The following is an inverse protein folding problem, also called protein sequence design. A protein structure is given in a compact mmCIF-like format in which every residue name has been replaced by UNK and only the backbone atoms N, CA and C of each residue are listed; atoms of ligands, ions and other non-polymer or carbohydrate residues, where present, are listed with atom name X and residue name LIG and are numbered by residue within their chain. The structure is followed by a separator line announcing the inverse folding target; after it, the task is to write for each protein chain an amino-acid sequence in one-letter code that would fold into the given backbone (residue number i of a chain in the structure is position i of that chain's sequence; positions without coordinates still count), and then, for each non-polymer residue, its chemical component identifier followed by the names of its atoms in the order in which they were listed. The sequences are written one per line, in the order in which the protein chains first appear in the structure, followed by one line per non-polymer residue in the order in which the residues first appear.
data_IF_316013158927
#
_entry.id   IF_316013158927
#
_cell.length_a   1.000
_cell.length_b   1.000
_cell.length_c   1.000
_cell.angle_alpha   90.00
_cell.angle_beta   90.00
_cell.angle_gamma   90.00
#
_symmetry.space_group_name_H-M   'P 1'
#
loop_
_entity.id
_entity.type
_entity.pdbx_description
1 polymer ?
#
# COMPACT_ATOMS: atom_id res chain seq x y z
N UNK A 1 -44.35 15.91 -49.43
CA UNK A 1 -44.23 15.50 -48.17
C UNK A 1 -43.17 14.42 -48.08
N UNK A 2 -41.95 14.98 -47.64
CA UNK A 2 -41.30 15.51 -46.51
C UNK A 2 -39.82 14.89 -46.78
N UNK A 3 -38.62 15.93 -47.11
CA UNK A 3 -37.51 15.57 -46.93
C UNK A 3 -36.77 14.75 -45.89
N UNK A 4 -36.22 13.85 -46.06
CA UNK A 4 -35.05 13.60 -44.76
C UNK A 4 -33.55 13.55 -45.18
N UNK A 5 -32.94 14.63 -44.80
CA UNK A 5 -31.55 15.52 -44.03
C UNK A 5 -30.82 14.19 -43.86
N UNK A 6 -29.62 15.34 -44.20
CA UNK A 6 -28.18 14.16 -44.42
C UNK A 6 -28.19 14.73 -42.65
N UNK A 7 -27.41 13.51 -42.12
CA UNK A 7 -26.93 14.05 -40.54
C UNK A 7 -25.14 13.31 -41.20
N UNK A 8 -24.40 14.19 -40.85
CA UNK A 8 -23.15 14.31 -40.57
C UNK A 8 -22.68 14.42 -38.99
N UNK A 9 -22.05 13.39 -39.21
CA UNK A 9 -21.77 13.44 -37.47
C UNK A 9 -20.13 14.16 -37.52
N UNK A 10 -19.32 15.05 -37.23
CA UNK A 10 -18.54 15.37 -37.20
C UNK A 10 -17.93 14.85 -35.65
N UNK A 11 -17.00 13.82 -35.71
CA UNK A 11 -16.30 13.44 -34.52
C UNK A 11 -15.07 14.77 -33.87
N UNK A 12 -15.47 15.64 -33.19
CA UNK A 12 -14.78 16.67 -32.17
C UNK A 12 -13.72 16.04 -32.04
N UNK A 13 -12.31 15.77 -32.00
CA UNK A 13 -11.43 14.96 -31.74
C UNK A 13 -11.02 16.14 -30.18
N UNK A 14 -11.35 15.65 -29.08
CA UNK A 14 -10.76 16.94 -27.83
C UNK A 14 -9.06 16.13 -27.85
N UNK A 15 -8.53 17.43 -28.55
CA UNK A 15 -6.80 17.26 -27.77
C UNK A 15 -6.90 17.88 -26.61
N UNK A 16 -6.88 17.41 -25.36
CA UNK A 16 -6.86 17.60 -23.93
C UNK A 16 -5.31 17.85 -24.15
N UNK A 17 -4.80 18.88 -23.23
CA UNK A 17 -3.46 19.93 -23.22
C UNK A 17 -3.24 18.49 -22.19
N UNK A 18 -2.15 17.60 -22.48
CA UNK A 18 -1.47 17.13 -20.70
C UNK A 18 -0.68 18.00 -20.75
N UNK A 19 -1.14 18.63 -19.66
CA UNK A 19 -0.14 19.69 -18.93
C UNK A 19 0.99 18.09 -18.55
N UNK A 20 2.18 17.91 -18.79
CA UNK A 20 3.03 16.97 -18.37
C UNK A 20 3.59 18.10 -17.12
N UNK A 21 3.06 17.56 -15.85
CA UNK A 21 3.75 17.89 -14.52
C UNK A 21 4.63 17.01 -14.73
N UNK A 22 6.04 17.89 -14.61
CA UNK A 22 7.31 17.35 -14.66
C UNK A 22 7.27 17.22 -13.29
N UNK A 23 7.46 15.41 -12.48
CA UNK A 23 7.24 15.43 -11.38
C UNK A 23 8.67 15.43 -11.02
N UNK A 24 9.18 16.27 -9.69
CA UNK A 24 10.35 16.91 -9.61
C UNK A 24 11.50 15.19 -8.50
N UNK A 25 11.88 15.59 -8.90
CA UNK A 25 12.28 14.22 -8.72
C UNK A 25 13.33 14.52 -7.34
N UNK A 26 13.20 13.59 -6.23
CA UNK A 26 13.74 13.70 -4.78
C UNK A 26 15.73 13.64 -4.74
N UNK A 27 15.80 14.94 -3.97
CA UNK A 27 17.66 14.35 -3.65
C UNK A 27 18.12 13.40 -3.18
N UNK A 28 19.11 12.88 -3.83
CA UNK A 28 19.64 11.64 -3.16
C UNK A 28 20.02 11.76 -1.75
N UNK A 29 19.94 12.98 -1.49
CA UNK A 29 20.08 13.04 0.20
C UNK A 29 18.82 12.69 1.03
N UNK A 30 17.75 12.85 0.27
CA UNK A 30 16.47 12.55 0.70
C UNK A 30 15.80 10.93 0.27
N UNK A 31 16.65 10.68 -1.17
CA UNK A 31 15.82 9.47 -1.62
C UNK A 31 16.86 8.04 -1.06
N UNK A 32 17.77 8.61 -0.69
CA UNK A 32 18.62 7.39 -0.19
C UNK A 32 18.12 6.48 1.05
N UNK A 33 17.78 7.71 2.20
CA UNK A 33 17.44 6.80 3.38
C UNK A 33 16.14 6.20 3.28
N UNK A 34 15.26 6.38 2.85
CA UNK A 34 13.83 6.38 2.40
C UNK A 34 14.36 4.82 1.33
N UNK A 35 14.71 4.68 0.34
CA UNK A 35 15.28 3.70 -0.21
C UNK A 35 15.70 2.29 0.48
N UNK A 36 16.99 2.66 1.44
CA UNK A 36 17.88 2.35 2.08
C UNK A 36 16.70 1.13 3.31
N UNK A 37 15.78 2.13 4.26
CA UNK A 37 14.73 1.42 4.49
C UNK A 37 14.10 0.88 4.27
N UNK A 38 13.32 1.17 2.98
CA UNK A 38 12.32 -0.11 2.32
C UNK A 38 13.11 -1.14 1.79
N UNK A 39 14.01 -1.48 1.23
CA UNK A 39 15.00 -2.15 1.12
C UNK A 39 15.79 -3.21 2.39
N UNK A 40 15.52 -2.88 3.46
CA UNK A 40 15.88 -3.55 4.80
C UNK A 40 15.02 -4.69 5.09
N UNK A 41 15.11 -6.07 4.36
CA UNK A 41 15.24 -7.26 4.26
C UNK A 41 15.14 -7.60 5.34
N UNK A 42 16.17 -7.68 6.05
CA UNK A 42 16.30 -8.09 7.48
C UNK A 42 15.00 -7.68 8.47
N UNK A 43 15.16 -5.92 8.28
CA UNK A 43 14.08 -5.36 9.16
C UNK A 43 12.68 -6.41 9.18
N UNK A 44 12.17 -6.66 7.67
CA UNK A 44 10.89 -7.31 7.52
C UNK A 44 10.57 -8.39 7.77
N UNK A 45 11.94 -9.30 7.47
CA UNK A 45 11.96 -11.13 7.37
C UNK A 45 11.76 -11.42 8.27
N UNK A 46 12.15 -10.60 9.66
CA UNK A 46 12.04 -10.98 10.73
C UNK A 46 11.32 -10.03 12.05
N UNK A 47 10.78 -8.87 11.49
CA UNK A 47 9.86 -8.13 12.54
C UNK A 47 8.55 -8.88 12.85
N UNK A 48 8.11 -9.77 12.28
CA UNK A 48 7.01 -10.82 12.99
C UNK A 48 7.50 -12.07 13.13
N UNK A 49 8.89 -12.65 13.53
CA UNK A 49 9.19 -14.19 12.86
C UNK A 49 8.66 -14.81 14.77
N UNK A 50 8.07 -14.22 15.29
CA UNK A 50 7.60 -15.20 16.79
C UNK A 50 6.15 -15.82 15.85
N UNK A 51 5.43 -14.81 15.09
CA UNK A 51 3.92 -15.73 14.69
C UNK A 51 4.04 -15.93 13.37
N UNK A 52 5.16 -15.44 12.25
CA UNK A 52 5.24 -15.96 10.89
C UNK A 52 5.36 -17.36 11.04
N UNK A 53 4.84 -18.45 11.03
CA UNK A 53 5.62 -19.63 11.05
C UNK A 53 6.67 -19.77 9.93
N UNK A 54 7.13 -19.06 8.79
CA UNK A 54 7.95 -19.41 7.92
C UNK A 54 8.73 -17.90 8.02
N UNK A 55 10.34 -18.40 7.65
CA UNK A 55 11.19 -16.80 7.45
C UNK A 55 10.53 -16.44 6.00
N UNK A 56 9.59 -15.68 6.04
CA UNK A 56 9.73 -15.04 4.41
C UNK A 56 10.73 -14.29 3.97
N UNK A 57 10.92 -14.65 3.00
CA UNK A 57 11.92 -14.07 1.76
C UNK A 57 12.11 -12.67 1.06
N UNK A 58 11.76 -12.21 2.72
CA UNK A 58 11.49 -10.39 2.15
C UNK A 58 12.48 -9.66 2.01
N UNK A 59 12.96 -9.32 0.43
CA UNK A 59 13.87 -8.34 0.45
C UNK A 59 13.64 -6.73 0.60
N UNK A 60 12.04 -6.26 0.38
CA UNK A 60 11.82 -5.04 0.30
C UNK A 60 10.66 -4.83 1.43
N UNK A 61 10.24 -3.94 1.48
CA UNK A 61 8.36 -3.62 2.61
C UNK A 61 7.70 -3.90 1.60
N UNK A 62 7.85 -4.08 0.29
CA UNK A 62 6.55 -3.64 -1.03
C UNK A 62 6.92 -5.48 -1.19
N UNK A 63 7.91 -6.29 -0.85
CA UNK A 63 7.68 -7.72 -0.84
C UNK A 63 6.48 -8.40 0.49
N UNK A 64 6.20 -7.89 1.01
CA UNK A 64 5.20 -8.19 2.17
C UNK A 64 3.64 -7.87 1.21
N UNK A 65 3.19 -7.24 -0.01
CA UNK A 65 2.25 -7.68 -0.62
C UNK A 65 1.85 -8.88 -1.92
N UNK A 66 2.90 -9.54 -1.48
CA UNK A 66 2.81 -10.84 -2.13
C UNK A 66 2.54 -11.75 -0.89
N UNK A 67 2.28 -11.61 0.37
CA UNK A 67 2.45 -12.65 1.47
C UNK A 67 0.57 -12.63 1.25
N UNK A 68 0.20 -14.24 1.91
CA UNK A 68 -0.91 -14.97 2.05
C UNK A 68 -1.75 -13.79 3.05
N UNK A 69 -3.05 -13.73 2.77
CA UNK A 69 -3.69 -13.07 3.85
C UNK A 69 -3.39 -13.39 5.35
N UNK A 70 -3.25 -14.24 5.56
CA UNK A 70 -2.80 -14.58 7.09
C UNK A 70 -1.35 -13.81 7.11
N UNK A 71 0.18 -13.99 6.49
CA UNK A 71 0.72 -13.61 6.94
C UNK A 71 0.73 -12.17 6.81
N UNK A 72 0.35 -11.51 6.05
CA UNK A 72 0.05 -9.86 5.33
C UNK A 72 -0.77 -9.81 7.46
N UNK A 73 -1.73 -10.27 7.69
CA UNK A 73 -1.96 -9.64 8.88
C UNK A 73 -1.36 -9.86 10.15
N UNK A 74 -0.75 -11.15 9.85
CA UNK A 74 0.46 -10.78 10.80
C UNK A 74 1.47 -10.33 11.05
N UNK A 75 1.85 -9.41 9.79
CA UNK A 75 2.39 -8.47 9.54
C UNK A 75 2.34 -7.11 9.86
N UNK A 76 0.93 -7.17 9.53
CA UNK A 76 0.47 -5.75 10.34
C UNK A 76 -0.12 -5.57 11.44
N UNK A 77 -0.09 -6.72 12.46
CA UNK A 77 -0.56 -7.07 14.14
C UNK A 77 0.88 -6.95 14.42
N UNK A 78 1.49 -7.64 13.55
CA UNK A 78 3.36 -7.06 14.86
C UNK A 78 3.96 -5.28 14.42
N UNK A 79 3.67 -5.31 15.83
CA UNK A 79 3.95 -3.25 16.05
C UNK A 79 5.68 -3.58 15.83
N UNK A 80 6.49 -4.20 15.94
CA UNK A 80 7.61 -4.69 14.93
C UNK A 80 7.66 -4.42 13.62
N UNK A 81 6.72 -4.27 12.88
CA UNK A 81 6.72 -4.54 11.79
C UNK A 81 6.25 -2.51 11.27
N UNK A 82 5.46 -2.98 11.72
CA UNK A 82 4.64 -1.35 11.51
C UNK A 82 4.96 -0.57 12.03
N UNK A 83 5.63 -0.43 13.45
CA UNK A 83 6.90 1.20 13.74
C UNK A 83 7.16 1.53 12.33
N UNK A 84 8.33 0.18 12.17
CA UNK A 84 8.89 1.16 10.80
C UNK A 84 8.28 1.98 9.29
N UNK A 85 7.19 1.07 8.89
CA UNK A 85 6.06 1.70 8.52
C UNK A 85 5.59 3.17 8.39
N UNK A 86 5.17 3.34 9.70
CA UNK A 86 4.65 4.64 10.56
C UNK A 86 6.40 5.81 10.69
N UNK A 87 7.30 5.43 10.36
CA UNK A 87 8.77 5.89 10.32
C UNK A 87 8.91 6.45 8.97
N UNK A 88 8.88 5.21 8.26
CA UNK A 88 8.41 5.96 6.78
C UNK A 88 7.75 6.61 5.76
N UNK A 89 6.09 7.06 6.69
CA UNK A 89 5.04 7.51 6.21
C UNK A 89 5.31 9.33 7.07
N UNK A 90 6.01 9.06 8.20
CA UNK A 90 6.55 10.05 8.67
C UNK A 90 7.97 11.08 8.13
N UNK A 91 8.47 10.78 7.21
CA UNK A 91 10.19 10.95 6.64
C UNK A 91 9.64 10.95 5.13
N UNK A 92 8.77 10.17 4.59
CA UNK A 92 8.77 10.35 2.63
C UNK A 92 8.10 11.50 2.52
N UNK A 93 9.18 12.34 1.51
CA UNK A 93 8.66 13.54 1.23
C UNK A 93 7.34 13.06 0.07
N UNK A 94 6.26 14.29 0.11
CA UNK A 94 4.87 14.33 -0.67
C UNK A 94 4.94 14.81 -1.68
N UNK A 95 6.11 16.12 -2.03
CA UNK A 95 6.69 16.53 -3.16
C UNK A 95 7.20 16.51 -4.48
N UNK A 96 7.67 15.05 -4.08
CA UNK A 96 8.77 14.89 -5.37
C UNK A 96 8.69 13.24 -5.21
N UNK A 97 8.93 12.45 -6.75
CA UNK A 97 9.29 11.53 -6.86
C UNK A 97 10.40 10.93 -6.30
N UNK A 98 10.53 9.65 -5.82
CA UNK A 98 11.80 8.60 -6.16
C UNK A 98 12.10 7.99 -6.96
N UNK A 99 13.18 7.80 -7.42
CA UNK A 99 13.53 6.86 -8.59
C UNK A 99 13.48 5.21 -7.53
N UNK A 100 13.18 4.50 -7.98
CA UNK A 100 13.06 2.98 -7.15
C UNK A 100 12.96 2.04 -8.42
N UNK A 101 13.83 1.46 -8.19
CA UNK A 101 14.07 0.20 -8.93
C UNK A 101 13.88 0.47 -10.10
N UNK A 102 14.31 1.51 -10.77
CA UNK A 102 14.38 2.06 -12.39
C UNK A 102 13.63 2.79 -12.69
N UNK A 103 12.59 3.24 -12.12
CA UNK A 103 11.05 4.16 -12.33
C UNK A 103 10.91 5.15 -11.19
N UNK A 104 10.17 5.85 -11.53
CA UNK A 104 9.93 7.24 -10.75
C UNK A 104 8.74 6.78 -9.92
N UNK A 105 8.52 7.33 -8.46
CA UNK A 105 8.07 6.58 -7.85
C UNK A 105 7.35 7.67 -6.65
N UNK A 106 6.11 7.57 -6.60
CA UNK A 106 5.52 8.33 -5.25
C UNK A 106 5.67 7.43 -4.24
N UNK A 107 6.39 6.85 -3.43
CA UNK A 107 6.50 6.24 -2.35
C UNK A 107 5.46 7.02 -1.24
N UNK A 108 5.69 7.76 -0.88
CA UNK A 108 4.64 8.16 0.29
C UNK A 108 2.81 7.93 -0.04
N UNK A 109 2.72 8.12 -1.91
CA UNK A 109 1.51 7.30 -1.61
C UNK A 109 1.46 5.84 -1.87
N UNK A 110 2.06 5.01 -2.34
CA UNK A 110 2.58 3.71 -1.99
C UNK A 110 2.69 3.45 -0.64
N UNK A 111 3.44 3.70 0.08
CA UNK A 111 3.63 3.20 1.53
C UNK A 111 2.41 3.65 2.60
N UNK A 112 2.02 4.94 2.00
CA UNK A 112 0.24 5.03 2.78
C UNK A 112 -0.56 3.72 2.19
N UNK A 113 -0.79 3.61 1.27
CA UNK A 113 -2.13 2.66 0.38
C UNK A 113 -1.49 1.21 1.52
N UNK A 114 0.25 0.83 1.31
CA UNK A 114 -0.16 -0.54 2.36
C UNK A 114 -0.21 -0.36 3.64
N UNK A 115 0.01 0.83 4.22
CA UNK A 115 -0.44 1.17 5.85
C UNK A 115 -1.92 1.21 6.15
N UNK A 116 -2.64 1.69 5.18
CA UNK A 116 -4.19 1.65 5.14
C UNK A 116 -4.77 0.29 4.91
N UNK A 117 -4.27 -0.75 3.64
CA UNK A 117 -4.68 -2.04 3.85
C UNK A 117 -4.21 -2.79 5.10
N UNK A 118 -3.15 -2.45 5.60
CA UNK A 118 -3.29 -3.07 6.76
C UNK A 118 -3.96 -2.73 7.84
N UNK A 119 -4.65 -1.61 7.79
CA UNK A 119 -5.71 -0.99 8.99
C UNK A 119 -6.98 -1.48 8.83
N UNK A 120 -7.32 -1.55 7.06
CA UNK A 120 -8.38 -2.52 6.89
C UNK A 120 -8.43 -4.43 7.18
N UNK A 121 -7.27 -5.18 7.06
CA UNK A 121 -7.48 -6.26 7.18
C UNK A 121 -7.35 -6.51 8.68
N UNK A 122 -6.74 -5.83 9.70
CA UNK A 122 -6.80 -5.84 11.27
C UNK A 122 -7.81 -5.63 11.50
N UNK A 123 -8.69 -4.62 11.08
CA UNK A 123 -9.95 -4.00 11.68
C UNK A 123 -10.85 -4.89 10.92
N UNK A 124 -10.87 -6.20 9.90
CA UNK A 124 -12.13 -6.63 9.44
C UNK A 124 -11.62 -8.08 10.21
N UNK A 125 -10.83 -8.36 10.88
CA UNK A 125 -10.31 -9.63 11.48
C UNK A 125 -10.45 -9.02 13.40
N UNK A 126 -10.70 -8.19 13.91
CA UNK A 126 -11.06 -7.60 15.04
C UNK A 126 -12.32 -7.64 14.95
N UNK A 127 -13.29 -6.79 14.16
CA UNK A 127 -14.38 -7.15 13.92
C UNK A 127 -14.55 -8.78 13.93
N UNK A 128 -14.58 -9.71 13.25
CA UNK A 128 -14.65 -11.14 12.80
C UNK A 128 -14.31 -11.86 14.73
N UNK A 129 -13.40 -11.46 15.43
CA UNK A 129 -12.75 -12.02 16.28
C UNK A 129 -13.97 -11.83 17.68
N UNK A 130 -14.65 -10.11 17.33
CA UNK A 130 -15.63 -10.32 18.47
C UNK A 130 -17.08 -10.59 18.31
N UNK A 131 -17.55 -10.88 16.62
CA UNK A 131 -18.64 -11.39 16.41
C UNK A 131 -18.62 -12.90 16.85
N UNK A 132 -17.39 -13.69 16.82
CA UNK A 132 -17.06 -14.79 17.24
C UNK A 132 -17.79 -15.03 18.79
N UNK A 133 -16.67 -14.16 19.79
CA UNK A 133 -16.75 -14.43 20.85
C UNK A 133 -18.58 -13.77 21.47
N UNK A 134 -19.37 -12.81 20.33
CA UNK A 134 -20.80 -12.61 21.12
C UNK A 134 -21.83 -13.89 20.29
N UNK A 135 -21.24 -14.52 19.67
CA UNK A 135 -21.98 -15.67 19.28
C UNK A 135 -21.75 -16.88 20.01
N UNK A 136 -20.30 -17.17 20.71
CA UNK A 136 -19.74 -18.03 21.85
C UNK A 136 -21.05 -18.12 23.16
N UNK A 137 -20.85 -16.72 23.47
CA UNK A 137 -21.63 -16.57 24.43
C UNK A 137 -22.82 -16.56 24.97
N UNK A 138 -23.93 -15.93 23.25
CA UNK A 138 -25.31 -16.75 23.16
C UNK A 138 -25.88 -18.00 23.34
N UNK A 139 -24.71 -18.85 22.59
CA UNK A 139 -24.83 -20.01 22.49
C UNK A 139 -24.47 -21.05 23.84
N UNK A 140 -23.67 -20.49 24.85
CA UNK A 140 -23.96 -20.93 26.13
C UNK A 140 -23.96 -20.07 27.26
N UNK A 141 -25.23 -19.51 27.37
CA UNK A 141 -25.19 -18.82 28.48
C UNK A 141 -25.25 -18.92 30.14
N UNK A 142 -24.45 -18.23 30.79
CA UNK A 142 -24.22 -19.05 32.35
C UNK A 142 -25.49 -18.92 33.26
#
# INVERSE_FOLDING_TARGET
MRSLVFLSTTFLLLVGNLISVTAIECSSTVSKPVKTLLDNGTLFSTCAMDDLSVQANVNSLFDVLDFTDRDFLLFCRSSSCIRPVQQLLNTIPTNCLIDYHGSAHNLSEEVTKLYQECAEIVGAADNADEEHLFRYSLDYPN
#
